data_IF_500452833100
#
_entry.id   IF_500452833100
#
_cell.length_a   1.000
_cell.length_b   1.000
_cell.length_c   1.000
_cell.angle_alpha   90.00
_cell.angle_beta   90.00
_cell.angle_gamma   90.00
#
_symmetry.space_group_name_H-M   'P 1'
#
loop_
_entity.id
_entity.type
_entity.pdbx_description
1 polymer ?
#
# COMPACT_ATOMS: atom_id res chain seq x y z
N UNK A 1 -21.03 -66.74 24.27
CA UNK A 1 -20.76 -66.16 25.38
C UNK A 1 -19.07 -65.64 25.28
N UNK A 2 -18.86 -63.74 25.76
CA UNK A 2 -19.34 -62.64 26.13
C UNK A 2 -18.74 -61.84 26.11
N UNK A 3 -19.71 -60.70 24.94
CA UNK A 3 -19.82 -59.60 26.02
C UNK A 3 -19.26 -58.54 26.47
N UNK A 4 -18.97 -57.11 25.99
CA UNK A 4 -18.86 -55.97 27.42
C UNK A 4 -17.50 -54.97 26.65
N UNK A 5 -17.65 -54.10 25.96
CA UNK A 5 -18.12 -52.77 26.65
C UNK A 5 -16.83 -52.03 27.57
N UNK A 6 -16.32 -50.80 27.25
CA UNK A 6 -16.29 -49.81 28.06
C UNK A 6 -14.25 -50.09 28.70
N UNK A 7 -14.13 -48.43 28.87
CA UNK A 7 -14.16 -47.16 28.57
C UNK A 7 -12.46 -46.16 28.55
N UNK A 8 -12.62 -45.40 28.03
CA UNK A 8 -12.17 -44.07 28.68
C UNK A 8 -11.05 -43.82 28.83
N UNK A 9 -10.27 -42.44 28.28
CA UNK A 9 -9.14 -41.32 28.55
C UNK A 9 -8.76 -40.69 28.04
N UNK A 10 -9.28 -39.76 27.86
CA UNK A 10 -9.27 -38.37 26.78
C UNK A 10 -8.28 -37.43 27.68
N UNK A 11 -6.94 -37.24 27.02
CA UNK A 11 -6.89 -35.75 27.68
C UNK A 11 -6.23 -35.25 25.96
N UNK A 12 -6.91 -34.65 25.13
CA UNK A 12 -6.99 -32.98 24.40
C UNK A 12 -5.23 -32.98 23.41
N UNK A 13 -5.16 -32.94 22.44
CA UNK A 13 -4.20 -31.86 21.46
C UNK A 13 -5.47 -31.84 20.20
N UNK A 14 -6.23 -30.99 20.26
CA UNK A 14 -6.64 -30.16 18.96
C UNK A 14 -5.56 -29.28 18.38
N UNK A 15 -5.58 -28.61 16.82
CA UNK A 15 -6.57 -29.68 15.82
C UNK A 15 -5.84 -29.02 14.65
N UNK A 16 -6.16 -29.24 13.26
CA UNK A 16 -6.06 -29.14 12.34
C UNK A 16 -4.44 -28.97 12.01
N UNK A 17 -3.74 -30.12 11.08
CA UNK A 17 -3.61 -30.14 9.62
C UNK A 17 -3.30 -31.22 9.47
N UNK A 18 -4.78 -31.94 8.57
CA UNK A 18 -4.76 -32.98 7.65
C UNK A 18 -4.72 -32.39 6.38
N UNK A 19 -3.53 -32.75 5.85
CA UNK A 19 -3.17 -32.31 3.80
C UNK A 19 -3.88 -33.60 3.24
N UNK A 20 -5.03 -33.70 3.05
CA UNK A 20 -5.52 -34.37 2.01
C UNK A 20 -5.06 -33.73 0.66
N UNK A 21 -4.55 -34.37 -0.40
CA UNK A 21 -4.21 -33.87 -1.56
C UNK A 21 -5.21 -32.72 -2.26
N UNK A 22 -5.39 -31.64 -2.95
CA UNK A 22 -6.68 -31.18 -2.98
C UNK A 22 -6.32 -31.53 -4.93
N UNK A 23 -7.49 -32.13 -5.48
CA UNK A 23 -7.93 -32.52 -6.70
C UNK A 23 -7.93 -31.20 -7.42
N UNK A 24 -7.07 -30.44 -8.59
CA UNK A 24 -7.64 -29.08 -8.52
C UNK A 24 -7.54 -29.84 -10.15
N UNK A 25 -9.01 -29.78 -11.13
CA UNK A 25 -9.35 -30.18 -12.49
C UNK A 25 -9.38 -29.27 -13.16
N UNK A 26 -8.17 -28.42 -13.78
CA UNK A 26 -8.62 -27.50 -14.70
C UNK A 26 -8.99 -28.53 -16.51
N UNK A 27 -9.85 -27.82 -16.45
CA UNK A 27 -10.66 -27.92 -18.52
C UNK A 27 -9.82 -26.43 -19.06
N UNK A 28 -9.26 -26.73 -19.41
CA UNK A 28 -8.00 -25.76 -20.31
C UNK A 28 -8.62 -25.89 -21.68
N UNK A 29 -9.38 -24.94 -22.12
CA UNK A 29 -9.54 -24.79 -23.32
C UNK A 29 -8.73 -23.67 -24.28
N UNK A 30 -7.49 -23.87 -24.84
CA UNK A 30 -6.74 -23.14 -25.74
C UNK A 30 -7.21 -21.74 -26.36
N UNK A 31 -6.61 -20.57 -25.64
CA UNK A 31 -6.47 -19.06 -26.72
C UNK A 31 -5.95 -18.66 -26.29
N UNK A 32 -4.88 -18.10 -26.62
CA UNK A 32 -3.77 -16.99 -26.86
C UNK A 32 -4.43 -15.60 -26.81
N UNK A 33 -5.02 -15.33 -26.20
CA UNK A 33 -5.20 -13.69 -25.70
C UNK A 33 -5.46 -12.86 -24.57
N UNK A 34 -5.05 -12.19 -24.21
CA UNK A 34 -4.76 -11.22 -23.26
C UNK A 34 -6.68 -10.95 -22.75
N UNK A 35 -6.75 -11.45 -21.44
CA UNK A 35 -7.68 -11.44 -20.93
C UNK A 35 -8.15 -10.04 -20.52
N UNK A 36 -8.56 -9.37 -21.44
CA UNK A 36 -9.57 -7.96 -21.50
C UNK A 36 -10.93 -8.05 -20.94
N UNK A 37 -11.13 -7.39 -19.56
CA UNK A 37 -12.46 -7.55 -18.63
C UNK A 37 -12.89 -8.48 -17.92
N UNK A 38 -13.18 -8.00 -16.59
CA UNK A 38 -13.78 -8.41 -15.83
C UNK A 38 -14.61 -9.89 -15.52
N UNK A 39 -14.49 -11.13 -16.13
CA UNK A 39 -14.35 -12.08 -16.00
C UNK A 39 -14.54 -12.84 -15.21
N UNK A 40 -15.44 -12.77 -14.15
CA UNK A 40 -15.36 -13.69 -12.76
C UNK A 40 -15.56 -15.15 -12.96
N UNK A 41 -14.50 -15.93 -12.67
CA UNK A 41 -14.13 -17.02 -12.68
C UNK A 41 -14.39 -17.71 -11.63
N UNK A 42 -15.31 -18.97 -12.00
CA UNK A 42 -16.34 -19.51 -11.00
C UNK A 42 -15.43 -20.75 -10.89
N UNK A 43 -14.89 -21.09 -9.22
CA UNK A 43 -14.07 -22.28 -9.00
C UNK A 43 -15.39 -22.77 -8.12
N UNK A 44 -15.27 -24.32 -7.99
CA UNK A 44 -15.95 -25.10 -7.03
C UNK A 44 -14.83 -25.76 -6.10
N UNK A 45 -15.11 -25.24 -4.86
CA UNK A 45 -14.58 -26.11 -3.73
C UNK A 45 -15.46 -26.59 -2.77
N UNK A 46 -15.14 -27.79 -2.16
CA UNK A 46 -15.85 -28.59 -1.30
C UNK A 46 -17.67 -28.66 -1.85
N UNK A 47 -18.02 -28.68 -3.20
CA UNK A 47 -19.17 -28.57 -3.47
C UNK A 47 -19.92 -26.97 -3.51
N UNK A 48 -19.27 -26.11 -3.31
CA UNK A 48 -19.57 -24.67 -3.29
C UNK A 48 -18.96 -24.15 -4.36
N UNK A 49 -20.03 -23.30 -5.30
CA UNK A 49 -19.56 -22.39 -6.05
C UNK A 49 -19.14 -21.32 -5.47
N UNK A 50 -17.71 -20.75 -5.31
CA UNK A 50 -17.59 -19.57 -5.06
C UNK A 50 -16.99 -18.19 -6.10
N UNK A 51 -17.57 -16.91 -6.09
CA UNK A 51 -17.49 -16.14 -6.51
C UNK A 51 -15.86 -15.33 -6.39
N UNK A 52 -15.17 -15.65 -7.00
CA UNK A 52 -13.96 -15.12 -6.75
C UNK A 52 -13.69 -14.12 -7.78
N UNK A 53 -13.15 -12.75 -7.25
CA UNK A 53 -12.95 -11.79 -8.17
C UNK A 53 -11.40 -11.91 -8.28
N UNK A 54 -11.05 -12.16 -9.78
CA UNK A 54 -9.20 -12.23 -9.83
C UNK A 54 -9.06 -10.77 -9.88
N UNK A 55 -8.00 -10.40 -9.15
CA UNK A 55 -7.42 -9.14 -8.64
C UNK A 55 -6.75 -9.00 -9.76
N UNK A 56 -6.00 -8.01 -10.61
CA UNK A 56 -5.05 -7.95 -11.44
C UNK A 56 -4.24 -7.46 -10.74
N UNK A 57 -2.88 -8.13 -11.20
CA UNK A 57 -2.18 -7.45 -10.30
C UNK A 57 -0.81 -6.81 -11.67
N UNK A 58 -0.18 -5.89 -11.48
CA UNK A 58 0.76 -5.16 -12.80
C UNK A 58 2.30 -5.01 -12.02
N UNK A 59 2.99 -4.65 -12.61
CA UNK A 59 4.68 -4.33 -12.65
C UNK A 59 4.54 -2.97 -12.07
N UNK A 60 5.30 -2.79 -10.42
CA UNK A 60 4.81 -1.69 -10.87
C UNK A 60 5.64 -0.32 -11.45
N UNK A 61 5.95 -0.67 -12.11
CA UNK A 61 6.80 0.78 -12.99
C UNK A 61 5.81 0.77 -13.90
N UNK A 62 4.54 0.70 -14.00
CA UNK A 62 3.25 0.50 -15.20
C UNK A 62 2.58 1.60 -14.34
N UNK A 63 2.22 1.43 -12.79
CA UNK A 63 1.24 2.14 -12.24
C UNK A 63 1.09 3.40 -11.63
N UNK A 64 -0.01 3.71 -11.32
CA UNK A 64 -0.07 4.96 -10.48
C UNK A 64 -1.03 5.32 -9.55
N UNK A 65 -0.76 6.07 -8.59
CA UNK A 65 -1.76 5.98 -7.84
C UNK A 65 -3.59 6.11 -8.03
N UNK A 66 -4.10 5.72 -7.16
CA UNK A 66 -5.87 6.00 -7.57
C UNK A 66 -6.00 7.48 -7.44
N UNK A 67 -6.99 7.91 -7.96
CA UNK A 67 -7.43 9.28 -7.12
C UNK A 67 -8.18 8.87 -5.93
N UNK A 68 -8.39 8.30 -5.34
CA UNK A 68 -9.14 7.79 -4.27
C UNK A 68 -8.11 8.06 -3.27
N UNK A 69 -6.50 7.22 -3.23
CA UNK A 69 -5.19 7.37 -2.89
C UNK A 69 -4.88 9.04 -2.53
N UNK A 70 -4.76 9.95 -3.98
CA UNK A 70 -4.46 11.01 -3.66
C UNK A 70 -5.91 12.05 -3.06
N UNK A 71 -7.11 11.62 -3.20
CA UNK A 71 -7.86 12.17 -2.10
C UNK A 71 -7.99 11.98 -0.75
N UNK A 72 -7.47 10.61 -0.64
CA UNK A 72 -7.13 9.91 1.04
C UNK A 72 -5.77 10.74 1.50
N UNK A 73 -4.99 11.25 1.06
CA UNK A 73 -3.03 11.61 1.37
C UNK A 73 -3.58 13.13 1.41
N UNK A 74 -4.32 13.96 0.67
CA UNK A 74 -5.25 14.83 1.02
C UNK A 74 -5.75 15.36 1.45
N UNK A 75 -6.59 14.58 2.78
CA UNK A 75 -7.59 14.56 3.41
C UNK A 75 -7.09 14.40 4.76
N UNK A 76 -5.66 14.03 5.08
CA UNK A 76 -4.90 13.71 6.02
C UNK A 76 -4.03 14.74 6.55
N UNK A 77 -3.50 15.73 5.23
CA UNK A 77 -3.11 16.73 5.34
C UNK A 77 -3.83 17.77 5.66
N UNK A 78 -3.01 18.27 6.35
CA UNK A 78 -4.19 19.68 6.85
C UNK A 78 -3.50 20.91 5.57
N UNK A 79 -5.16 21.12 5.03
CA UNK A 79 -4.30 22.58 3.75
C UNK A 79 -4.19 23.78 4.60
N UNK A 80 -3.05 23.94 4.43
CA UNK A 80 -2.33 25.63 4.64
C UNK A 80 -2.45 26.39 3.45
N UNK A 81 -2.74 27.83 2.89
CA UNK A 81 -3.07 28.58 1.74
C UNK A 81 -1.61 29.54 2.09
N UNK A 82 -0.83 29.62 3.40
CA UNK A 82 0.09 30.28 3.98
C UNK A 82 0.74 29.55 4.91
N UNK A 83 2.08 30.14 4.32
CA UNK A 83 3.48 29.61 5.00
C UNK A 83 3.43 29.47 6.62
N UNK A 84 3.62 28.64 7.41
CA UNK A 84 3.34 28.21 8.58
C UNK A 84 5.10 27.56 8.60
N UNK A 85 5.12 27.39 10.23
CA UNK A 85 6.27 26.61 10.96
C UNK A 85 5.42 25.35 11.19
N UNK A 86 6.57 24.12 10.39
CA UNK A 86 5.84 23.10 10.70
C UNK A 86 6.10 22.46 12.49
N UNK A 87 6.97 23.26 13.11
CA UNK A 87 6.90 22.83 14.76
C UNK A 87 5.76 23.40 15.25
N UNK A 88 5.55 24.65 15.19
CA UNK A 88 4.55 25.67 15.85
C UNK A 88 3.10 25.74 15.61
N UNK A 89 3.03 25.14 14.18
CA UNK A 89 1.76 25.36 13.16
C UNK A 89 1.38 26.47 13.16
N UNK A 90 1.93 27.78 13.20
CA UNK A 90 2.14 29.20 13.41
C UNK A 90 2.19 29.68 11.91
N UNK A 91 1.70 30.46 11.22
CA UNK A 91 1.66 31.23 10.13
C UNK A 91 2.95 32.40 10.63
N UNK A 92 4.01 31.86 9.15
CA UNK A 92 4.91 32.64 9.34
C UNK A 92 5.33 33.88 7.99
N UNK A 93 5.83 34.95 8.62
CA UNK A 93 6.27 35.95 7.29
C UNK A 93 7.40 36.14 6.81
N UNK A 94 8.05 35.47 7.66
CA UNK A 94 9.85 35.02 7.30
C UNK A 94 9.98 34.07 7.37
N UNK A 95 11.30 33.38 6.09
CA UNK A 95 11.37 32.46 6.10
C UNK A 95 12.30 31.67 7.76
N UNK A 96 11.84 30.26 8.18
CA UNK A 96 12.18 30.02 9.20
C UNK A 96 12.65 28.20 8.63
N UNK A 97 13.51 27.50 9.25
CA UNK A 97 13.91 26.16 9.27
C UNK A 97 12.26 25.52 9.30
N UNK A 98 12.00 24.34 8.64
CA UNK A 98 10.20 24.05 8.79
C UNK A 98 9.23 24.83 8.14
N UNK A 99 9.83 25.76 7.34
CA UNK A 99 9.06 26.35 6.63
C UNK A 99 7.83 25.57 5.95
N UNK A 100 7.11 25.58 5.13
CA UNK A 100 5.70 24.81 5.02
C UNK A 100 4.49 25.50 4.23
N UNK A 101 4.09 24.90 3.12
CA UNK A 101 2.85 25.44 2.77
C UNK A 101 1.88 24.61 1.93
N UNK A 102 0.84 24.45 1.65
CA UNK A 102 -0.21 23.16 1.02
C UNK A 102 -0.56 22.39 1.63
N UNK A 103 -0.14 21.09 1.05
CA UNK A 103 -0.55 19.57 1.77
C UNK A 103 1.11 18.97 2.30
N UNK A 104 1.62 19.79 2.90
CA UNK A 104 2.87 19.78 3.44
C UNK A 104 4.41 19.87 3.03
N UNK A 105 4.19 20.73 1.55
CA UNK A 105 5.43 21.20 1.00
C UNK A 105 6.20 22.10 2.14
N UNK A 106 7.50 21.39 2.13
CA UNK A 106 8.55 21.92 2.92
C UNK A 106 9.17 22.95 1.78
N UNK A 107 9.21 24.27 2.50
CA UNK A 107 9.62 25.61 1.74
C UNK A 107 11.49 25.01 2.28
N UNK A 108 12.44 25.25 0.79
CA UNK A 108 13.77 24.42 1.16
C UNK A 108 14.72 25.68 1.64
N UNK A 109 14.00 26.99 1.16
CA UNK A 109 15.01 27.86 0.88
C UNK A 109 13.86 29.49 0.68
N UNK A 110 15.03 30.82 1.38
CA UNK A 110 14.21 32.22 1.39
C UNK A 110 13.91 32.67 -0.01
N UNK A 111 14.66 32.09 -1.13
CA UNK A 111 14.30 32.29 -2.37
C UNK A 111 12.85 32.12 -2.79
N UNK A 112 12.62 30.66 -2.15
CA UNK A 112 11.10 30.03 -2.34
C UNK A 112 10.58 30.80 -1.77
N UNK A 113 11.01 30.64 -0.29
CA UNK A 113 10.04 31.46 0.61
C UNK A 113 9.25 32.73 0.14
N UNK A 114 9.86 33.48 -1.07
CA UNK A 114 9.42 34.99 -1.63
C UNK A 114 8.58 34.34 -2.19
N UNK A 115 8.68 33.51 -2.97
CA UNK A 115 7.05 33.31 -3.98
C UNK A 115 6.00 33.17 -3.16
N UNK A 116 6.23 31.94 -1.80
CA UNK A 116 4.90 31.79 -1.55
C UNK A 116 4.54 32.33 -0.41
N UNK A 117 5.22 33.48 0.53
CA UNK A 117 4.89 34.30 1.26
C UNK A 117 3.66 35.21 1.30
N UNK A 118 3.08 35.30 0.24
CA UNK A 118 1.65 36.15 0.06
C UNK A 118 0.47 34.88 0.03
N UNK A 119 0.66 33.65 0.63
CA UNK A 119 -0.30 32.79 -0.30
C UNK A 119 -0.20 32.00 -1.30
N UNK A 120 -0.77 30.84 -2.01
CA UNK A 120 -1.19 30.38 -2.47
C UNK A 120 -2.36 29.85 -2.62
N UNK A 121 -2.93 29.49 -4.39
CA UNK A 121 -4.02 29.50 -4.62
C UNK A 121 -4.56 27.23 -4.10
N UNK A 122 -5.73 27.03 -3.70
CA UNK A 122 -5.97 25.28 -3.59
C UNK A 122 -5.30 24.90 -4.90
N UNK A 123 -5.61 25.81 -5.89
CA UNK A 123 -4.90 24.83 -7.18
C UNK A 123 -3.00 24.30 -7.27
N UNK A 124 -2.92 25.45 -6.90
CA UNK A 124 -0.96 25.49 -6.73
C UNK A 124 -0.75 24.81 -5.69
N UNK A 125 -1.82 24.68 -4.26
CA UNK A 125 -1.29 23.98 -3.47
C UNK A 125 -1.12 22.21 -4.30
N UNK A 126 -2.31 22.20 -4.91
CA UNK A 126 -2.55 20.52 -5.19
C UNK A 126 -1.70 20.10 -6.58
N UNK A 127 -0.98 21.05 -7.31
CA UNK A 127 0.21 21.18 -8.05
C UNK A 127 1.44 20.94 -7.25
N UNK A 128 1.94 21.11 -5.81
CA UNK A 128 3.01 21.38 -5.23
C UNK A 128 2.52 19.76 -4.74
N UNK A 129 1.78 19.59 -4.37
CA UNK A 129 1.45 17.85 -3.24
C UNK A 129 1.79 16.65 -4.86
N UNK A 130 1.06 17.28 -6.06
CA UNK A 130 1.63 16.07 -6.53
C UNK A 130 3.13 15.90 -7.72
N UNK A 131 3.51 17.01 -7.28
CA UNK A 131 5.12 17.30 -7.51
C UNK A 131 5.90 16.50 -6.28
N UNK A 132 5.62 16.92 -5.65
CA UNK A 132 6.22 15.90 -4.43
C UNK A 132 6.25 14.90 -3.59
N UNK A 133 4.80 14.50 -4.79
CA UNK A 133 4.64 12.99 -4.63
C UNK A 133 5.14 12.04 -5.66
N UNK A 134 5.90 13.12 -6.66
CA UNK A 134 6.77 12.29 -7.41
C UNK A 134 7.94 11.06 -7.00
N UNK A 135 8.46 11.33 -5.95
CA UNK A 135 9.61 10.93 -5.48
C UNK A 135 9.68 9.72 -4.56
N UNK A 136 8.10 9.48 -4.39
CA UNK A 136 7.56 8.88 -3.44
C UNK A 136 7.22 7.66 -4.39
N UNK A 137 6.35 8.06 -5.53
CA UNK A 137 5.86 6.86 -6.34
C UNK A 137 7.08 6.41 -6.98
N UNK A 138 8.30 7.00 -7.34
CA UNK A 138 9.51 6.62 -7.83
C UNK A 138 10.26 5.76 -7.03
N UNK A 139 10.41 5.72 -5.47
CA UNK A 139 10.79 4.90 -4.89
C UNK A 139 10.15 4.08 -4.88
N UNK A 140 8.93 3.82 -4.51
CA UNK A 140 7.69 2.79 -4.94
C UNK A 140 7.96 1.64 -5.95
N UNK A 141 8.00 2.58 -7.20
CA UNK A 141 8.18 1.79 -8.77
C UNK A 141 9.44 1.21 -8.67
N UNK A 142 10.50 1.66 -8.27
CA UNK A 142 11.87 1.02 -8.44
C UNK A 142 12.45 0.54 -7.80
N UNK A 143 11.50 -0.02 -6.38
CA UNK A 143 12.06 -1.09 -5.57
C UNK A 143 11.28 -1.81 -4.84
N UNK A 144 9.90 -2.22 -5.46
CA UNK A 144 9.32 -2.70 -5.57
C UNK A 144 9.77 -3.97 -6.57
N UNK A 145 10.09 -4.90 -6.79
CA UNK A 145 10.28 -6.19 -7.59
C UNK A 145 9.23 -7.08 -8.21
N UNK A 146 8.35 -6.86 -6.80
CA UNK A 146 6.78 -8.31 -7.24
C UNK A 146 5.76 -7.59 -7.88
N UNK A 147 4.78 -8.25 -8.24
CA UNK A 147 3.96 -7.58 -8.95
C UNK A 147 2.75 -6.90 -7.91
N UNK A 148 2.33 -6.03 -8.13
CA UNK A 148 0.89 -5.79 -6.95
C UNK A 148 0.11 -5.50 -7.65
N UNK A 149 -1.24 -5.47 -6.63
CA UNK A 149 -2.71 -5.09 -6.70
C UNK A 149 -2.37 -3.58 -6.61
N UNK A 150 -3.90 -2.77 -7.48
CA UNK A 150 -3.55 -1.62 -7.12
C UNK A 150 -3.69 -0.74 -5.97
N UNK A 151 -4.51 -1.52 -5.14
CA UNK A 151 -4.52 -1.28 -3.69
C UNK A 151 -3.32 -1.09 -2.97
N UNK A 152 -2.10 -2.16 -2.98
CA UNK A 152 -0.78 -2.12 -2.61
C UNK A 152 0.05 -1.61 -3.18
N UNK A 153 -0.01 -0.95 -4.46
CA UNK A 153 0.27 -0.08 -4.95
C UNK A 153 0.17 1.30 -4.30
N UNK A 154 -0.97 1.43 -3.96
CA UNK A 154 -1.68 2.76 -3.28
C UNK A 154 -1.06 3.33 -1.73
N UNK A 155 -1.24 1.96 -1.31
CA UNK A 155 -0.60 1.69 0.38
C UNK A 155 0.52 2.25 0.77
N UNK A 156 1.82 1.47 -0.62
CA UNK A 156 3.14 1.60 -0.80
C UNK A 156 3.57 3.17 -0.77
N UNK A 157 2.77 3.78 -1.61
CA UNK A 157 2.80 5.68 -1.87
C UNK A 157 2.50 5.61 -0.49
N UNK A 158 1.29 5.66 -0.08
CA UNK A 158 1.04 6.33 1.37
C UNK A 158 1.70 6.11 2.38
N UNK A 159 2.83 4.78 2.14
CA UNK A 159 3.89 4.57 3.45
C UNK A 159 4.82 5.47 3.27
N UNK A 160 5.36 5.09 1.74
CA UNK A 160 6.66 6.02 1.38
C UNK A 160 6.70 7.62 1.68
N UNK A 161 5.26 8.03 1.59
CA UNK A 161 5.50 9.35 1.74
C UNK A 161 5.26 9.81 3.46
N UNK A 162 5.01 8.97 4.02
CA UNK A 162 4.79 9.01 5.76
C UNK A 162 5.70 8.85 6.55
N UNK A 163 6.91 7.69 5.61
CA UNK A 163 8.23 7.47 6.57
C UNK A 163 9.52 7.90 5.53
N UNK A 164 9.14 8.62 4.65
CA UNK A 164 9.96 9.35 3.67
C UNK A 164 10.88 8.34 2.60
N UNK A 165 11.32 8.41 1.53
CA UNK A 165 12.38 7.91 0.75
C UNK A 165 12.84 7.06 1.18
N UNK A 166 14.24 7.85 2.21
CA UNK A 166 15.16 6.80 3.00
C UNK A 166 14.32 5.82 3.92
N UNK A 167 13.49 6.29 4.51
CA UNK A 167 12.64 5.36 5.53
C UNK A 167 11.96 4.14 4.76
N UNK A 168 11.40 4.56 3.59
CA UNK A 168 10.80 3.77 3.11
C UNK A 168 11.68 2.11 2.22
N UNK A 169 12.92 2.96 1.69
CA UNK A 169 13.82 1.98 0.87
C UNK A 169 14.58 1.09 2.36
N UNK A 170 14.78 1.42 3.27
CA UNK A 170 15.77 0.78 4.28
C UNK A 170 14.30 -0.21 5.00
N UNK A 171 13.20 0.07 4.77
CA UNK A 171 12.13 -0.40 5.52
C UNK A 171 12.03 -2.09 5.83
N UNK A 172 11.74 -2.42 6.96
CA UNK A 172 11.16 -4.07 6.88
C UNK A 172 10.18 -4.32 5.69
N UNK A 173 9.08 -3.15 5.63
CA UNK A 173 8.10 -3.57 4.84
C UNK A 173 8.39 -4.14 3.67
N UNK A 174 9.58 -3.21 3.00
CA UNK A 174 9.67 -3.13 1.81
C UNK A 174 10.80 -4.97 1.21
N UNK A 175 11.62 -5.14 2.46
CA UNK A 175 12.05 -6.48 2.43
C UNK A 175 11.26 -7.78 2.49
N UNK A 176 10.14 -7.37 3.30
CA UNK A 176 9.29 -8.28 3.69
C UNK A 176 8.20 -8.81 1.65
N UNK A 177 8.00 -7.38 1.21
CA UNK A 177 6.94 -7.79 -0.07
C UNK A 177 8.01 -8.31 -1.13
N UNK A 178 9.29 -7.93 -1.08
CA UNK A 178 10.09 -8.28 -2.39
C UNK A 178 10.69 -9.98 -1.77
N UNK A 179 10.02 -10.27 -1.03
CA UNK A 179 10.40 -11.61 -0.33
C UNK A 179 11.64 -11.93 0.07
N UNK A 180 12.61 -11.23 0.57
CA UNK A 180 14.46 -10.42 1.11
C UNK A 180 14.08 -10.99 2.33
N UNK A 181 13.07 -10.74 3.29
CA UNK A 181 12.92 -10.84 4.86
C UNK A 181 13.22 -12.66 5.19
N UNK A 182 14.18 -13.05 5.71
CA UNK A 182 14.04 -14.29 6.23
C UNK A 182 14.11 -14.52 7.88
N UNK A 183 14.09 -13.50 8.55
CA UNK A 183 13.71 -13.69 10.54
C UNK A 183 12.47 -13.77 10.35
N UNK A 184 12.43 -14.19 11.50
CA UNK A 184 10.68 -14.43 12.04
C UNK A 184 10.23 -13.42 12.10
N UNK A 185 9.24 -12.54 11.89
CA UNK A 185 8.37 -11.75 12.47
C UNK A 185 7.90 -11.89 13.86
N UNK A 186 7.96 -12.45 14.42
CA UNK A 186 7.45 -12.56 15.86
C UNK A 186 8.53 -12.61 17.07
N UNK A 187 9.83 -12.39 16.49
CA UNK A 187 11.01 -12.43 17.44
C UNK A 187 11.33 -10.74 17.51
N UNK A 188 10.55 -9.71 16.71
CA UNK A 188 11.04 -8.53 16.70
C UNK A 188 10.20 -7.73 17.83
#
# INVERSE_FOLDING_TARGET
MLISRGEQGEVSLNSIYSTKPINIQYKHTIGRNMLLKNELTTFRLNGRYTRTQCVKIQPPRTMQPTHRCLELMRAYETLSLHPYDDQTKKTITKYCQGATIGYGHLIMDSNEFKIYKNGITKSTADSLFEHDLYRFIQAVKNNVIVDLTQNEFDALVILAFNTGVRGFTHSTVLSIINGNYTKDLRSA
#
